data_IF_217724893788
#
_entry.id   IF_217724893788
#
_cell.length_a   1.000
_cell.length_b   1.000
_cell.length_c   1.000
_cell.angle_alpha   90.00
_cell.angle_beta   90.00
_cell.angle_gamma   90.00
#
_symmetry.space_group_name_H-M   'P 1'
#
loop_
_entity.id
_entity.type
_entity.pdbx_description
1 polymer ?
#
# COMPACT_ATOMS: atom_id res chain seq x y z
N UNK A 1 19.71 6.93 26.36
CA UNK A 1 18.51 6.34 25.41
C UNK A 1 17.88 7.47 25.22
N UNK A 2 17.18 7.34 23.47
CA UNK A 2 16.92 8.26 23.46
C UNK A 2 15.16 7.21 22.80
N UNK A 3 14.51 7.69 22.81
CA UNK A 3 12.85 7.00 22.61
C UNK A 3 12.29 8.04 21.99
N UNK A 4 11.66 8.06 20.87
CA UNK A 4 10.54 8.66 20.18
C UNK A 4 9.65 8.20 19.74
N UNK A 5 8.52 9.16 19.33
CA UNK A 5 6.94 8.96 19.60
C UNK A 5 6.65 8.75 18.42
N UNK A 6 7.33 7.30 17.95
CA UNK A 6 6.92 6.46 16.16
C UNK A 6 7.35 7.41 15.36
N UNK A 7 8.07 8.31 15.12
CA UNK A 7 7.91 9.78 14.18
C UNK A 7 9.19 8.82 12.77
N UNK A 8 9.56 7.64 12.67
CA UNK A 8 10.50 7.59 11.91
C UNK A 8 10.66 7.74 10.20
N UNK A 9 9.08 7.86 10.00
CA UNK A 9 8.58 8.34 8.81
C UNK A 9 7.90 9.67 8.79
N UNK A 10 7.90 10.36 9.63
CA UNK A 10 6.78 11.33 9.67
C UNK A 10 7.31 13.06 9.83
N UNK A 11 7.11 12.80 8.44
CA UNK A 11 7.77 14.12 7.54
C UNK A 11 6.36 14.46 6.59
N UNK A 12 5.91 15.58 6.27
CA UNK A 12 5.04 16.01 5.08
C UNK A 12 5.29 15.30 4.21
N UNK A 13 6.70 15.13 3.12
CA UNK A 13 6.78 14.78 2.27
C UNK A 13 6.55 12.99 2.56
N UNK A 14 7.00 12.39 3.36
CA UNK A 14 7.06 10.87 3.44
C UNK A 14 5.40 10.71 3.67
N UNK A 15 4.32 11.52 4.64
CA UNK A 15 3.11 11.27 4.47
C UNK A 15 2.34 11.62 3.61
N UNK A 16 2.88 12.22 2.59
CA UNK A 16 2.49 12.28 1.28
C UNK A 16 2.28 11.71 0.18
N UNK A 17 3.83 11.07 -0.02
CA UNK A 17 4.41 9.61 -0.59
C UNK A 17 3.47 8.67 -0.38
N UNK A 18 3.79 8.42 0.94
CA UNK A 18 2.97 7.26 1.36
C UNK A 18 1.61 7.21 1.20
N UNK A 19 0.74 8.12 1.16
CA UNK A 19 -0.90 8.22 1.19
C UNK A 19 -0.96 7.79 -0.72
N UNK A 20 -0.17 8.56 -1.34
CA UNK A 20 -0.21 8.56 -2.91
C UNK A 20 -0.12 7.25 -3.39
N UNK A 21 1.03 6.47 -2.79
CA UNK A 21 1.80 4.90 -3.13
C UNK A 21 0.15 4.10 -2.94
N UNK A 22 0.06 4.12 -1.58
CA UNK A 22 -1.49 3.59 -0.58
C UNK A 22 -2.59 3.63 -1.97
N UNK A 23 -3.09 4.58 -2.38
CA UNK A 23 -4.13 4.87 -3.39
C UNK A 23 -3.56 4.08 -5.04
N UNK A 24 -2.19 4.30 -5.19
CA UNK A 24 -2.04 3.73 -6.65
C UNK A 24 -1.98 1.96 -6.32
N UNK A 25 -2.06 1.65 -5.33
CA UNK A 25 -2.05 0.03 -4.96
C UNK A 25 -3.45 -0.41 -5.01
N UNK A 26 -4.02 0.13 -4.57
CA UNK A 26 -5.60 0.00 -4.00
C UNK A 26 -6.01 -0.04 -5.77
N UNK A 27 -6.04 1.67 -6.67
CA UNK A 27 -6.47 1.19 -7.64
C UNK A 27 -6.15 0.18 -8.70
N UNK A 28 -4.77 0.21 -8.70
CA UNK A 28 -4.06 -1.35 -9.76
C UNK A 28 -4.95 -2.27 -9.26
N UNK A 29 -5.08 -3.16 -7.97
CA UNK A 29 -5.86 -3.87 -7.52
C UNK A 29 -7.42 -3.90 -7.88
N UNK A 30 -7.96 -2.84 -8.00
CA UNK A 30 -9.31 -2.42 -8.50
C UNK A 30 -9.49 -2.68 -9.81
N UNK A 31 -8.48 -2.43 -10.93
CA UNK A 31 -8.10 -2.30 -12.26
C UNK A 31 -7.95 -3.73 -12.60
N UNK A 32 -7.78 -4.58 -11.39
CA UNK A 32 -7.58 -6.08 -11.90
C UNK A 32 -5.74 -6.26 -12.25
N UNK A 33 -5.09 -5.26 -12.28
CA UNK A 33 -3.78 -5.42 -12.51
C UNK A 33 -3.10 -6.16 -11.00
N UNK A 34 -1.54 -5.73 -11.29
CA UNK A 34 -0.65 -6.37 -10.22
C UNK A 34 -0.02 -5.12 -9.09
N UNK A 35 -0.33 -4.67 -8.05
CA UNK A 35 0.04 -3.43 -7.24
C UNK A 35 1.92 -3.92 -6.77
N UNK A 36 2.80 -2.85 -7.00
CA UNK A 36 4.22 -2.96 -7.51
C UNK A 36 4.81 -3.56 -6.30
N UNK A 37 4.29 -2.92 -4.72
CA UNK A 37 4.31 -3.69 -3.40
C UNK A 37 3.45 -4.09 -2.64
N UNK A 38 2.97 -5.49 -3.73
CA UNK A 38 2.05 -6.31 -2.65
C UNK A 38 3.31 -7.55 -2.11
N UNK A 39 2.85 -7.48 -0.67
CA UNK A 39 3.54 -8.40 0.27
C UNK A 39 2.95 -9.95 0.15
N UNK A 40 1.70 -9.72 -0.19
CA UNK A 40 1.44 -11.68 -0.21
C UNK A 40 1.05 -11.47 -1.46
N UNK A 41 1.71 -12.23 -2.24
CA UNK A 41 1.50 -12.38 -3.88
C UNK A 41 0.86 -13.40 -3.75
N UNK A 42 0.90 -14.50 -3.27
CA UNK A 42 -0.24 -15.62 -2.89
C UNK A 42 -1.46 -15.36 -2.94
N UNK A 43 -2.13 -14.25 -2.39
CA UNK A 43 -2.78 -13.39 -2.39
C UNK A 43 -3.95 -13.01 -3.86
N UNK A 44 -3.12 -12.69 -4.20
CA UNK A 44 -3.19 -12.54 -5.63
C UNK A 44 -3.91 -13.89 -6.89
N UNK A 45 -3.02 -15.04 -6.74
CA UNK A 45 -3.15 -16.17 -7.08
C UNK A 45 -4.96 -16.96 -6.89
N UNK A 46 -5.51 -16.07 -5.71
CA UNK A 46 -7.01 -16.73 -4.79
C UNK A 46 -8.02 -15.56 -5.08
N UNK A 47 -7.51 -14.38 -5.28
CA UNK A 47 -8.61 -13.41 -5.16
C UNK A 47 -9.84 -13.74 -6.16
N UNK A 48 -10.73 -12.95 -5.74
CA UNK A 48 -12.03 -13.18 -6.21
C UNK A 48 -12.31 -11.65 -6.25
N UNK A 49 -12.83 -11.06 -7.52
CA UNK A 49 -13.38 -9.91 -7.37
C UNK A 49 -14.62 -9.53 -6.90
N UNK A 50 -15.08 -8.23 -6.37
CA UNK A 50 -16.05 -7.99 -5.41
C UNK A 50 -17.07 -8.04 -6.52
N UNK A 51 -17.07 -7.80 -8.16
CA UNK A 51 -18.31 -7.91 -9.27
C UNK A 51 -18.58 -9.27 -9.74
N UNK A 52 -17.47 -10.16 -9.25
CA UNK A 52 -17.48 -11.82 -9.66
C UNK A 52 -18.58 -12.67 -8.55
#
# INVERSE_FOLDING_TARGET
>A
MVLTSHIGGATEEGFAAMAAAAAANILEVLAGGTPAHVVNTDALSNRRMPWE
#
